data_IF_346001305055
#
_entry.id   IF_346001305055
#
_cell.length_a   1.000
_cell.length_b   1.000
_cell.length_c   1.000
_cell.angle_alpha   90.00
_cell.angle_beta   90.00
_cell.angle_gamma   90.00
#
_symmetry.space_group_name_H-M   'P 1'
#
loop_
_entity.id
_entity.type
_entity.pdbx_description
1 polymer ?
#
# COMPACT_ATOMS: atom_id res chain seq x y z
N UNK A 1 -12.75 50.29 38.92
CA UNK A 1 -13.87 49.08 38.48
C UNK A 1 -13.56 48.22 37.34
N UNK A 2 -12.60 47.74 36.79
CA UNK A 2 -13.14 47.23 35.56
C UNK A 2 -12.80 46.12 36.02
N UNK A 3 -14.23 44.93 35.50
CA UNK A 3 -14.55 43.66 35.39
C UNK A 3 -13.80 43.02 34.52
N UNK A 4 -12.40 42.60 34.60
CA UNK A 4 -11.64 41.76 34.22
C UNK A 4 -12.10 40.51 33.82
N UNK A 5 -12.94 40.17 32.65
CA UNK A 5 -13.72 38.72 31.86
C UNK A 5 -12.54 37.33 32.44
N UNK A 6 -12.98 36.82 32.89
CA UNK A 6 -12.26 35.55 33.07
C UNK A 6 -11.66 34.72 32.03
N UNK A 7 -10.33 34.49 31.45
CA UNK A 7 -9.50 33.80 30.28
C UNK A 7 -10.01 33.28 30.79
N UNK A 8 -10.64 31.93 29.37
CA UNK A 8 -11.19 30.86 29.19
C UNK A 8 -9.87 30.27 29.30
N UNK A 9 -9.19 29.32 30.38
CA UNK A 9 -8.50 28.38 29.82
C UNK A 9 -8.42 27.33 28.81
N UNK A 10 -7.14 27.30 27.92
CA UNK A 10 -7.22 26.49 26.82
C UNK A 10 -8.02 24.64 26.95
N UNK A 11 -9.18 24.67 26.46
CA UNK A 11 -9.14 23.53 26.10
C UNK A 11 -8.89 22.65 25.69
N UNK A 12 -7.86 21.94 26.35
CA UNK A 12 -7.52 20.63 25.86
C UNK A 12 -7.70 19.25 25.72
N UNK A 13 -7.87 19.20 24.37
CA UNK A 13 -9.04 18.05 23.77
C UNK A 13 -8.09 16.99 23.97
N UNK A 14 -8.55 15.89 24.48
CA UNK A 14 -7.37 14.63 24.69
C UNK A 14 -7.91 13.69 23.43
N UNK A 15 -7.33 13.35 22.83
CA UNK A 15 -7.40 12.11 21.59
C UNK A 15 -7.73 11.01 22.69
N UNK A 16 -9.27 10.94 21.84
CA UNK A 16 -9.91 9.58 22.44
C UNK A 16 -9.84 8.61 21.51
N UNK A 17 -10.16 7.08 21.85
CA UNK A 17 -9.96 6.31 20.61
C UNK A 17 -11.79 5.69 20.57
N UNK A 18 -13.02 6.60 20.76
CA UNK A 18 -14.09 6.50 20.09
C UNK A 18 -14.23 7.05 18.58
N UNK A 19 -13.35 7.98 18.15
CA UNK A 19 -13.94 8.44 16.15
C UNK A 19 -12.81 7.35 15.68
N UNK A 20 -11.77 6.58 16.13
CA UNK A 20 -11.01 5.92 15.69
C UNK A 20 -11.72 4.23 15.26
N UNK A 21 -12.34 3.92 16.36
CA UNK A 21 -13.33 2.46 16.56
C UNK A 21 -14.47 2.65 15.96
N UNK A 22 -15.08 4.42 15.49
CA UNK A 22 -16.26 4.94 15.06
C UNK A 22 -16.22 4.65 13.20
N UNK A 23 -15.19 5.21 12.69
CA UNK A 23 -14.74 5.06 11.97
C UNK A 23 -14.14 3.88 11.15
N UNK A 24 -13.30 2.52 12.27
CA UNK A 24 -13.20 1.51 11.50
C UNK A 24 -14.35 0.84 11.10
N UNK A 25 -15.38 0.21 12.53
CA UNK A 25 -16.74 -0.36 12.51
C UNK A 25 -17.28 0.35 10.79
N UNK A 26 -17.62 1.62 10.90
CA UNK A 26 -18.48 1.94 9.31
C UNK A 26 -17.24 1.84 8.30
N UNK A 27 -16.03 1.54 8.21
CA UNK A 27 -15.47 1.32 7.04
C UNK A 27 -15.29 -0.34 6.64
N UNK A 28 -15.43 -1.20 8.19
CA UNK A 28 -15.29 -2.50 7.87
C UNK A 28 -16.92 -2.88 7.13
N UNK A 29 -18.04 -2.44 7.79
CA UNK A 29 -19.43 -2.48 7.03
C UNK A 29 -19.44 -2.67 5.92
N UNK A 30 -18.87 -1.35 5.01
CA UNK A 30 -18.92 -0.85 4.10
C UNK A 30 -18.09 -1.69 3.40
N UNK A 31 -16.96 -2.24 3.70
CA UNK A 31 -15.92 -3.16 2.96
C UNK A 31 -16.80 -4.79 2.70
N UNK A 32 -17.29 -5.06 3.93
CA UNK A 32 -18.15 -6.17 4.18
C UNK A 32 -19.59 -6.35 3.26
N UNK A 33 -19.94 -5.06 2.80
CA UNK A 33 -20.84 -5.07 1.88
C UNK A 33 -20.69 -5.35 0.31
N UNK A 34 -19.58 -4.38 0.28
CA UNK A 34 -18.61 -4.53 -1.14
C UNK A 34 -18.13 -5.87 -1.61
N UNK A 35 -17.91 -6.46 -0.22
CA UNK A 35 -17.27 -8.25 -0.69
C UNK A 35 -18.41 -9.02 -0.83
N UNK A 36 -19.39 -8.87 -0.04
CA UNK A 36 -20.59 -9.83 -0.10
C UNK A 36 -20.97 -9.68 -1.53
N UNK A 37 -21.23 -8.50 -1.97
CA UNK A 37 -21.63 -8.28 -3.78
C UNK A 37 -20.53 -8.84 -4.49
N UNK A 38 -19.44 -8.23 -4.43
CA UNK A 38 -18.10 -8.95 -5.57
C UNK A 38 -18.18 -10.50 -5.28
N UNK A 39 -18.14 -11.34 -4.20
CA UNK A 39 -18.50 -12.82 -4.40
C UNK A 39 -19.75 -13.17 -4.67
N UNK A 40 -20.86 -12.52 -4.30
CA UNK A 40 -21.88 -12.84 -4.82
C UNK A 40 -22.49 -12.52 -6.51
N UNK A 41 -22.13 -11.32 -7.22
CA UNK A 41 -21.83 -11.52 -8.09
C UNK A 41 -20.63 -12.31 -9.18
N UNK A 42 -19.10 -12.22 -8.50
CA UNK A 42 -18.42 -13.77 -9.33
C UNK A 42 -18.89 -14.97 -8.92
N UNK A 43 -19.51 -15.19 -7.83
CA UNK A 43 -19.94 -16.73 -7.66
C UNK A 43 -21.16 -17.01 -8.73
N UNK A 44 -22.45 -15.50 -9.40
CA UNK A 44 -22.97 -15.94 -10.31
C UNK A 44 -22.74 -15.82 -11.90
N UNK A 45 -21.77 -15.37 -12.07
CA UNK A 45 -21.40 -15.40 -13.38
C UNK A 45 -20.13 -16.20 -13.63
N UNK A 46 -19.52 -16.90 -12.38
CA UNK A 46 -19.13 -18.72 -12.38
C UNK A 46 -19.66 -19.67 -12.97
N UNK A 47 -21.22 -19.57 -12.25
CA UNK A 47 -22.08 -20.83 -12.74
C UNK A 47 -22.95 -20.48 -13.89
N UNK A 48 -22.83 -19.65 -14.49
CA UNK A 48 -23.45 -18.96 -16.09
C UNK A 48 -22.43 -19.26 -16.58
N UNK A 49 -21.33 -19.89 -16.54
CA UNK A 49 -20.07 -19.49 -17.16
C UNK A 49 -19.95 -18.27 -18.23
N UNK A 50 -20.51 -16.76 -18.00
CA UNK A 50 -20.27 -15.57 -18.49
C UNK A 50 -19.10 -15.03 -18.00
N UNK A 51 -18.12 -14.90 -18.69
CA UNK A 51 -16.91 -14.19 -18.19
C UNK A 51 -17.21 -12.50 -18.93
N UNK A 52 -17.64 -11.98 -18.95
CA UNK A 52 -17.75 -10.68 -19.85
C UNK A 52 -17.14 -9.82 -18.73
N UNK A 53 -17.59 -9.15 -17.40
CA UNK A 53 -17.55 -8.25 -16.51
C UNK A 53 -16.00 -8.33 -15.92
N UNK A 54 -16.15 -9.59 -15.11
CA UNK A 54 -14.54 -9.59 -14.08
C UNK A 54 -13.41 -9.91 -15.14
N UNK A 55 -13.65 -10.86 -16.10
CA UNK A 55 -12.57 -11.49 -16.94
C UNK A 55 -12.62 -11.28 -18.60
N UNK A 56 -12.83 -9.80 -19.10
CA UNK A 56 -12.82 -9.74 -20.34
C UNK A 56 -11.97 -10.11 -21.00
N UNK A 57 -10.53 -9.63 -20.19
CA UNK A 57 -9.35 -10.23 -20.70
C UNK A 57 -9.10 -11.55 -21.50
N UNK A 58 -9.57 -12.56 -20.56
CA UNK A 58 -9.70 -13.58 -21.19
C UNK A 58 -10.03 -13.63 -22.91
N UNK A 59 -10.94 -13.12 -23.48
CA UNK A 59 -12.06 -12.97 -24.58
C UNK A 59 -11.10 -12.31 -25.47
N UNK A 60 -10.38 -10.79 -24.98
CA UNK A 60 -10.23 -9.60 -25.94
C UNK A 60 -8.70 -9.88 -26.26
N UNK A 61 -8.07 -10.47 -24.82
CA UNK A 61 -6.46 -10.61 -25.53
C UNK A 61 -6.29 -12.53 -24.63
N UNK A 62 -6.78 -13.10 -25.32
CA UNK A 62 -6.51 -14.70 -25.18
C UNK A 62 -4.96 -15.24 -25.09
N UNK A 63 -3.88 -14.67 -26.00
CA UNK A 63 -2.85 -14.76 -25.82
C UNK A 63 -2.12 -14.09 -24.63
N UNK A 64 -2.58 -13.33 -23.86
CA UNK A 64 -2.05 -12.47 -22.35
C UNK A 64 -2.70 -13.27 -21.75
N UNK A 65 -3.36 -13.66 -21.53
CA UNK A 65 -4.68 -14.07 -20.47
C UNK A 65 -4.02 -15.53 -20.21
N UNK A 66 -3.76 -15.84 -18.63
CA UNK A 66 -3.51 -17.06 -17.95
C UNK A 66 -4.69 -17.84 -18.01
N UNK A 67 -4.73 -19.43 -17.80
CA UNK A 67 -5.68 -20.25 -18.11
C UNK A 67 -6.59 -20.04 -16.67
N UNK A 68 -8.19 -20.36 -17.42
CA UNK A 68 -9.33 -20.14 -16.41
C UNK A 68 -8.91 -20.43 -15.29
N UNK A 69 -8.77 -20.42 -14.06
CA UNK A 69 -8.68 -21.13 -12.89
C UNK A 69 -9.76 -21.70 -12.68
N UNK A 70 -10.03 -23.12 -11.48
CA UNK A 70 -10.90 -23.68 -10.82
C UNK A 70 -11.35 -22.86 -9.76
N UNK A 71 -12.12 -21.45 -9.77
CA UNK A 71 -12.99 -20.68 -8.75
C UNK A 71 -13.47 -21.52 -7.99
N UNK A 72 -12.91 -22.83 -7.39
CA UNK A 72 -13.66 -23.69 -6.20
C UNK A 72 -13.36 -23.00 -5.31
N UNK A 73 -14.83 -22.60 -4.35
CA UNK A 73 -14.36 -21.75 -2.95
C UNK A 73 -14.49 -20.34 -2.90
N UNK A 74 -14.81 -19.53 -1.92
CA UNK A 74 -15.05 -17.98 -1.70
C UNK A 74 -13.74 -17.22 -1.76
N UNK A 75 -12.19 -17.64 -1.68
CA UNK A 75 -11.14 -16.88 -2.02
C UNK A 75 -10.33 -17.97 -2.46
N UNK A 76 -10.62 -18.62 -3.52
CA UNK A 76 -9.90 -19.30 -4.85
C UNK A 76 -9.29 -18.42 -5.51
N UNK A 77 -9.80 -17.52 -5.59
CA UNK A 77 -9.45 -16.05 -6.41
C UNK A 77 -8.27 -15.65 -6.04
N UNK A 78 -8.04 -15.41 -4.66
CA UNK A 78 -7.26 -14.77 -3.96
C UNK A 78 -5.37 -15.53 -3.89
N UNK A 79 -6.39 -16.90 -4.01
CA UNK A 79 -5.04 -17.67 -4.07
C UNK A 79 -4.43 -18.13 -5.30
N UNK A 80 -5.15 -17.92 -6.47
CA UNK A 80 -5.12 -17.90 -7.31
C UNK A 80 -3.74 -16.72 -8.04
N UNK A 81 -4.82 -15.93 -7.87
CA UNK A 81 -4.09 -14.61 -7.84
C UNK A 81 -2.32 -14.17 -7.53
N UNK A 82 -2.17 -14.99 -6.42
CA UNK A 82 -1.40 -15.22 -5.77
C UNK A 82 -0.30 -15.87 -5.92
N UNK A 83 -0.63 -16.90 -6.55
CA UNK A 83 0.22 -18.07 -7.11
C UNK A 83 0.66 -17.85 -7.98
N UNK A 84 0.58 -17.03 -8.92
CA UNK A 84 1.34 -16.75 -10.33
C UNK A 84 2.64 -15.76 -9.77
N UNK A 85 3.40 -16.58 -11.22
CA UNK A 85 4.69 -15.57 -10.84
C UNK A 85 5.26 -14.72 -11.86
N UNK A 86 6.25 -13.82 -11.14
CA UNK A 86 6.24 -12.56 -11.37
C UNK A 86 7.16 -12.65 -13.25
N UNK A 87 7.31 -13.86 -13.77
CA UNK A 87 7.55 -13.64 -15.09
C UNK A 87 6.49 -14.09 -15.97
N UNK A 88 5.67 -14.55 -15.39
CA UNK A 88 4.08 -14.84 -16.14
C UNK A 88 3.56 -13.28 -16.11
N UNK A 89 3.37 -12.88 -14.50
CA UNK A 89 2.77 -11.62 -14.68
C UNK A 89 3.41 -10.54 -15.60
N UNK A 90 4.80 -10.36 -16.09
CA UNK A 90 5.37 -9.68 -17.10
C UNK A 90 4.79 -10.44 -18.51
N UNK A 91 4.25 -11.42 -18.95
CA UNK A 91 3.90 -11.76 -19.97
C UNK A 91 2.96 -11.29 -19.96
N UNK A 92 1.80 -11.72 -19.27
CA UNK A 92 0.41 -11.34 -19.80
C UNK A 92 -0.06 -10.49 -19.03
N UNK A 93 0.45 -9.29 -18.17
CA UNK A 93 0.21 -7.89 -17.94
C UNK A 93 0.88 -6.93 -19.21
N UNK A 94 2.15 -6.93 -19.50
CA UNK A 94 2.70 -6.64 -19.66
C UNK A 94 3.81 -5.16 -19.01
N UNK A 95 4.70 -4.51 -19.87
CA UNK A 95 5.78 -4.47 -18.54
C UNK A 95 5.53 -3.17 -17.29
N UNK A 96 4.28 -2.19 -18.27
CA UNK A 96 3.95 -1.18 -17.27
C UNK A 96 2.82 -1.70 -15.81
N UNK A 97 2.17 -2.98 -16.18
CA UNK A 97 1.44 -3.04 -15.24
C UNK A 97 2.08 -3.76 -13.93
N UNK A 98 3.25 -5.01 -14.55
CA UNK A 98 4.41 -5.52 -13.60
C UNK A 98 4.84 -4.49 -13.28
N UNK A 99 5.76 -3.38 -13.53
CA UNK A 99 6.28 -2.60 -12.59
C UNK A 99 5.83 -1.68 -11.59
N UNK A 100 4.12 -1.30 -11.88
CA UNK A 100 2.99 -0.50 -10.56
C UNK A 100 3.09 -2.02 -9.58
N UNK A 101 2.89 -2.94 -10.04
CA UNK A 101 2.54 -4.33 -9.00
C UNK A 101 4.29 -4.80 -8.31
N UNK A 102 5.50 -4.64 -8.61
CA UNK A 102 6.45 -4.17 -7.81
C UNK A 102 6.64 -3.01 -7.58
N UNK A 103 6.47 -2.33 -7.53
CA UNK A 103 6.31 -0.68 -6.68
C UNK A 103 5.39 -0.96 -5.88
N UNK A 104 4.15 -1.48 -5.60
CA UNK A 104 3.40 -1.76 -4.60
C UNK A 104 3.74 -2.62 -3.56
N UNK A 105 4.15 -3.80 -3.74
CA UNK A 105 5.45 -4.97 -3.12
C UNK A 105 6.47 -3.83 -2.39
N UNK A 106 6.88 -3.04 -3.09
CA UNK A 106 8.43 -2.25 -2.75
C UNK A 106 7.47 -1.38 -1.51
N UNK A 107 6.17 -0.82 -1.46
CA UNK A 107 5.23 -0.02 -0.47
C UNK A 107 4.71 -0.88 0.29
N UNK A 108 4.29 -1.97 0.41
CA UNK A 108 3.97 -3.10 1.14
C UNK A 108 5.43 -3.61 2.02
N UNK A 109 6.66 -3.86 1.72
CA UNK A 109 7.77 -3.51 2.03
C UNK A 109 8.59 -3.17 2.92
N UNK A 110 8.18 -1.80 2.76
CA UNK A 110 8.29 -0.58 3.50
C UNK A 110 7.90 -0.64 4.75
N UNK A 111 6.07 -0.43 4.25
CA UNK A 111 4.98 -0.58 5.67
C UNK A 111 5.53 -1.56 6.33
N UNK A 112 5.95 -2.43 6.11
CA UNK A 112 6.26 -3.83 7.08
C UNK A 112 7.88 -3.60 7.64
N UNK A 113 8.17 -3.19 7.26
CA UNK A 113 9.45 -2.74 7.81
C UNK A 113 9.68 -1.75 9.14
N UNK A 114 9.04 -0.45 8.64
CA UNK A 114 8.52 0.39 10.08
C UNK A 114 7.32 0.17 10.48
N UNK A 115 6.79 -0.99 10.52
CA UNK A 115 5.77 -1.77 11.56
C UNK A 115 6.55 -2.75 12.44
N UNK A 116 7.54 -3.07 11.83
CA UNK A 116 8.21 -4.01 12.85
C UNK A 116 8.99 -3.02 13.87
N UNK A 117 9.30 -1.81 12.99
CA UNK A 117 10.33 -0.94 14.10
C UNK A 117 9.29 -0.20 14.96
N UNK A 118 7.93 0.26 14.84
CA UNK A 118 7.08 0.64 15.45
C UNK A 118 6.74 0.00 16.70
N UNK A 119 6.63 -1.72 16.42
CA UNK A 119 6.60 -2.77 17.65
C UNK A 119 7.73 -2.34 18.77
N UNK A 120 8.84 -2.22 18.34
CA UNK A 120 9.66 -1.84 18.70
C UNK A 120 9.55 -0.59 19.94
N UNK A 121 9.44 0.54 19.15
CA UNK A 121 8.95 1.59 19.67
C UNK A 121 7.90 2.01 20.90
N UNK A 122 6.90 1.15 20.78
CA UNK A 122 5.84 1.36 21.35
C UNK A 122 6.07 0.81 22.47
N UNK A 123 6.53 -0.39 23.14
CA UNK A 123 7.36 -0.65 24.60
C UNK A 123 7.73 0.33 25.57
N UNK A 124 8.83 1.04 24.26
CA UNK A 124 10.05 2.16 24.89
C UNK A 124 9.14 3.43 25.35
N UNK A 125 8.27 3.64 25.06
CA UNK A 125 6.94 5.11 24.62
C UNK A 125 6.21 4.44 26.07
N UNK A 126 5.31 3.38 25.69
CA UNK A 126 4.95 3.02 27.02
C UNK A 126 5.51 2.93 28.76
N UNK A 127 6.90 3.04 28.34
CA UNK A 127 7.78 2.92 29.73
C UNK A 127 8.07 4.24 30.49
N UNK A 128 7.76 5.27 29.18
CA UNK A 128 8.13 6.81 29.93
C UNK A 128 7.27 7.46 31.22
N UNK A 129 8.04 7.75 31.54
CA UNK A 129 7.42 8.30 33.30
C UNK A 129 6.59 9.95 33.68
N UNK A 130 6.94 10.43 32.17
CA UNK A 130 6.29 11.79 32.48
C UNK A 130 4.63 11.94 32.76
N UNK A 131 4.23 12.32 33.03
CA UNK A 131 3.05 12.36 33.90
C UNK A 131 2.60 13.60 33.58
N UNK A 132 0.71 13.50 32.85
CA UNK A 132 0.07 14.86 32.60
C UNK A 132 -1.71 14.21 31.65
N UNK A 133 -2.10 15.05 31.72
CA UNK A 133 -3.42 15.08 31.02
C UNK A 133 -2.76 14.98 29.15
N UNK A 134 -1.82 15.60 28.90
CA UNK A 134 -1.43 15.83 27.45
C UNK A 134 -0.81 14.35 27.20
N UNK A 135 -0.55 13.52 28.03
CA UNK A 135 0.15 12.00 28.04
C UNK A 135 -0.82 10.69 27.92
N UNK A 136 -2.17 10.99 28.18
CA UNK A 136 -3.27 10.22 28.06
C UNK A 136 -3.50 9.42 27.10
N UNK A 137 -4.23 8.59 26.68
CA UNK A 137 -4.98 7.70 25.54
C UNK A 137 -3.71 7.06 24.51
N UNK A 138 -3.65 8.03 23.58
CA UNK A 138 -3.27 7.88 22.17
C UNK A 138 -1.75 8.32 23.00
N UNK A 139 -1.87 9.55 23.38
CA UNK A 139 -0.27 10.18 23.99
C UNK A 139 0.38 9.18 24.79
N UNK A 140 0.04 7.90 25.11
CA UNK A 140 0.80 7.17 25.93
C UNK A 140 1.77 6.46 24.93
N UNK A 141 1.23 6.30 23.84
CA UNK A 141 2.32 5.73 23.03
C UNK A 141 3.40 6.44 21.70
N UNK A 142 2.98 8.00 22.26
CA UNK A 142 4.29 8.68 21.19
C UNK A 142 5.16 9.31 22.21
N UNK A 143 6.06 9.86 21.67
CA UNK A 143 7.09 10.38 22.64
C UNK A 143 6.71 11.77 23.46
N UNK A 144 5.45 11.83 23.87
CA UNK A 144 4.85 12.88 24.60
C UNK A 144 5.22 12.06 25.92
N UNK A 145 5.35 10.99 26.30
CA UNK A 145 5.56 10.42 27.18
C UNK A 145 6.94 10.13 27.54
N UNK A 146 7.74 10.95 26.96
CA UNK A 146 9.21 10.62 27.42
C UNK A 146 9.78 12.25 27.87
N UNK A 147 10.68 11.76 29.13
CA UNK A 147 10.38 13.35 29.75
C UNK A 147 11.63 13.97 29.06
N UNK A 148 12.05 15.37 28.72
CA UNK A 148 12.97 16.10 28.37
C UNK A 148 14.17 15.79 28.59
N UNK A 149 15.23 15.74 27.72
CA UNK A 149 16.58 15.60 28.17
C UNK A 149 16.51 14.10 28.32
N UNK A 150 16.21 13.28 28.64
CA UNK A 150 16.18 12.24 28.56
C UNK A 150 16.87 11.00 27.87
N UNK A 151 18.05 9.99 27.85
CA UNK A 151 18.47 9.42 27.16
C UNK A 151 17.75 8.43 26.28
N UNK A 152 16.69 8.41 26.41
CA UNK A 152 15.51 7.37 25.71
C UNK A 152 14.92 8.04 24.38
N UNK A 153 15.27 9.46 24.54
CA UNK A 153 15.45 10.03 23.01
C UNK A 153 16.15 10.47 21.92
N UNK A 154 17.08 9.49 22.41
CA UNK A 154 18.20 8.82 21.36
C UNK A 154 17.86 7.75 20.43
N UNK A 155 16.85 6.89 20.85
CA UNK A 155 16.42 5.56 20.61
C UNK A 155 15.56 5.65 19.20
N UNK A 156 14.25 6.52 19.28
CA UNK A 156 14.10 6.58 17.82
C UNK A 156 14.94 7.26 16.49
N UNK A 157 15.72 8.48 16.95
CA UNK A 157 16.72 8.76 16.43
C UNK A 157 17.79 7.90 15.81
N UNK A 158 17.98 7.24 16.03
CA UNK A 158 18.76 5.87 15.73
C UNK A 158 18.11 4.60 15.15
N UNK A 159 16.94 4.82 15.22
CA UNK A 159 16.01 3.67 14.54
C UNK A 159 15.50 4.45 13.53
N UNK A 160 15.04 5.74 13.15
CA UNK A 160 15.23 6.29 11.98
C UNK A 160 16.25 6.82 11.07
N UNK A 161 17.26 6.61 11.58
CA UNK A 161 18.58 6.24 10.45
C UNK A 161 18.68 5.16 9.99
N UNK A 162 18.21 4.07 10.93
CA UNK A 162 18.12 2.50 9.85
C UNK A 162 17.14 2.58 9.52
N UNK A 163 16.11 3.35 9.64
CA UNK A 163 15.15 2.87 8.53
C UNK A 163 15.28 3.77 7.42
N UNK A 164 15.70 4.64 7.34
CA UNK A 164 16.34 5.18 5.99
C UNK A 164 16.86 4.71 5.19
N UNK A 165 18.37 3.91 6.05
CA UNK A 165 19.26 3.27 5.24
C UNK A 165 18.51 1.78 4.47
N UNK A 166 17.60 1.67 5.38
CA UNK A 166 16.85 0.41 5.19
C UNK A 166 16.06 0.34 3.43
N UNK A 167 15.58 1.61 3.51
CA UNK A 167 14.55 2.57 2.59
C UNK A 167 15.15 3.07 1.34
N UNK A 168 16.31 3.14 1.61
CA UNK A 168 17.18 3.43 0.66
C UNK A 168 17.88 2.45 -0.35
N UNK A 169 18.55 1.12 0.38
CA UNK A 169 18.81 -0.13 0.20
C UNK A 169 17.38 -0.17 -1.04
N UNK A 170 16.52 -0.66 -0.46
CA UNK A 170 15.13 -1.61 -1.04
C UNK A 170 14.89 -0.86 -2.21
N UNK A 171 15.20 1.01 -1.97
CA UNK A 171 14.89 1.93 -3.45
C UNK A 171 15.98 1.62 -4.33
N UNK A 172 17.34 1.61 -4.32
CA UNK A 172 18.04 1.37 -4.94
C UNK A 172 18.15 -0.14 -5.64
N UNK A 173 17.85 -1.12 -5.19
CA UNK A 173 17.46 -2.70 -5.57
C UNK A 173 16.29 -2.61 -6.72
N UNK A 174 15.51 -1.80 -6.08
CA UNK A 174 14.34 -1.60 -7.49
C UNK A 174 14.46 -0.75 -8.43
N UNK A 175 15.29 0.28 -8.14
CA UNK A 175 15.61 1.05 -9.22
C UNK A 175 16.68 0.22 -10.71
N UNK A 176 17.55 -0.57 -9.76
CA UNK A 176 18.43 -1.30 -10.76
C UNK A 176 17.59 -2.05 -11.66
N UNK A 177 16.71 -2.93 -10.91
CA UNK A 177 16.05 -3.48 -11.32
C UNK A 177 14.99 -3.25 -12.88
N UNK A 178 14.42 -1.71 -12.53
CA UNK A 178 13.44 -1.08 -13.27
C UNK A 178 14.52 -0.89 -14.12
N UNK A 179 15.60 -0.53 -14.47
CA UNK A 179 16.38 0.03 -15.31
C UNK A 179 16.68 -1.50 -16.66
N UNK A 180 16.63 -2.63 -15.63
CA UNK A 180 17.12 -3.93 -16.58
C UNK A 180 16.05 -4.30 -17.17
N UNK A 181 14.72 -4.28 -16.66
CA UNK A 181 13.29 -4.98 -16.94
C UNK A 181 13.20 -3.34 -18.57
N UNK A 182 13.11 -2.60 -17.94
CA UNK A 182 13.04 -1.60 -19.38
C UNK A 182 13.99 -1.72 -20.64
N UNK A 183 15.16 -1.68 -19.97
CA UNK A 183 16.28 -2.24 -21.55
C UNK A 183 16.03 -3.09 -22.34
N UNK A 184 15.46 -4.54 -21.41
CA UNK A 184 15.41 -5.82 -21.87
C UNK A 184 14.00 -5.56 -22.74
N UNK A 185 12.87 -5.02 -22.30
CA UNK A 185 11.83 -4.31 -23.10
C UNK A 185 11.82 -3.76 -24.22
N UNK A 186 12.67 -2.86 -24.50
CA UNK A 186 13.27 -1.80 -25.64
C UNK A 186 13.86 -2.64 -26.41
N UNK A 187 14.32 -3.35 -26.11
CA UNK A 187 15.54 -4.11 -27.04
C UNK A 187 14.71 -5.42 -27.64
N UNK A 188 14.19 -6.19 -26.96
CA UNK A 188 13.11 -7.02 -27.53
C UNK A 188 11.83 -6.52 -28.33
N UNK A 189 10.89 -5.74 -27.28
CA UNK A 189 10.03 -5.55 -28.04
C UNK A 189 8.65 -6.22 -27.53
N UNK A 190 7.31 -5.26 -27.44
CA UNK A 190 6.23 -6.25 -27.25
C UNK A 190 5.76 -6.88 -28.43
N UNK A 191 4.97 -8.23 -28.47
CA UNK A 191 4.02 -8.70 -29.35
C UNK A 191 2.92 -7.92 -29.57
N UNK A 192 2.25 -6.76 -29.31
CA UNK A 192 1.25 -5.66 -29.26
C UNK A 192 1.97 -4.54 -29.50
N UNK A 193 2.92 -4.19 -29.48
CA UNK A 193 3.51 -2.93 -30.20
C UNK A 193 4.22 -2.89 -31.88
N UNK A 194 3.48 -3.04 -32.84
CA UNK A 194 4.21 -2.95 -34.62
C UNK A 194 5.42 -2.28 -34.01
N UNK A 195 6.48 -2.82 -35.22
CA UNK A 195 7.42 -2.71 -35.29
C UNK A 195 7.98 -1.20 -35.78
N UNK A 196 6.77 -0.79 -36.80
CA UNK A 196 7.01 0.61 -37.22
C UNK A 196 6.81 1.63 -35.81
N UNK A 197 6.40 1.69 -34.51
CA UNK A 197 6.46 2.26 -33.72
C UNK A 197 7.98 2.80 -33.65
N UNK A 198 8.43 1.95 -33.31
CA UNK A 198 10.25 2.40 -33.26
C UNK A 198 11.07 3.03 -34.39
N UNK A 199 10.37 3.26 -35.50
CA UNK A 199 10.36 4.61 -37.00
C UNK A 199 9.70 5.49 -36.89
N UNK A 200 8.90 5.56 -35.95
CA UNK A 200 7.83 6.84 -36.00
C UNK A 200 7.91 8.02 -35.18
N UNK A 201 8.13 8.87 -35.84
CA UNK A 201 8.66 10.30 -35.36
C UNK A 201 7.83 11.33 -35.61
N UNK A 202 7.03 11.91 -34.35
CA UNK A 202 6.01 12.59 -34.04
C UNK A 202 6.54 14.20 -34.77
N UNK A 203 6.26 15.10 -35.56
CA UNK A 203 6.36 16.35 -36.17
C UNK A 203 4.80 16.96 -35.24
N UNK A 204 5.51 17.98 -35.01
CA UNK A 204 4.56 18.92 -34.58
C UNK A 204 4.78 20.05 -34.94
N UNK A 205 3.74 21.25 -34.81
CA UNK A 205 4.11 22.40 -35.42
C UNK A 205 4.93 22.81 -36.84
N UNK A 206 4.04 22.50 -37.72
CA UNK A 206 4.78 22.35 -39.19
C UNK A 206 4.47 23.99 -39.56
N UNK A 207 5.30 24.98 -40.07
CA UNK A 207 5.04 26.51 -40.28
C UNK A 207 3.81 26.44 -41.45
#
# INVERSE_FOLDING_TARGET
>A
MSDEAPTSAPTVTVTTWSPVTATLVVAALQGIVFLAFFLWKRGKDQRANSYELFEPRQFTRSHRSPPPFDGRGCFGWFTAAYAVSQEDCLNFAGLDAYMFLRFLRLGTRMAFVGTCMSLVLLPLYATGEATGLETEQFNLLTMARLEQASMRLWVPTVLWWIFILIILKELWQEWQAYGEHRYRYLAKGDVDTPPEYRYAVRVENVP
#
